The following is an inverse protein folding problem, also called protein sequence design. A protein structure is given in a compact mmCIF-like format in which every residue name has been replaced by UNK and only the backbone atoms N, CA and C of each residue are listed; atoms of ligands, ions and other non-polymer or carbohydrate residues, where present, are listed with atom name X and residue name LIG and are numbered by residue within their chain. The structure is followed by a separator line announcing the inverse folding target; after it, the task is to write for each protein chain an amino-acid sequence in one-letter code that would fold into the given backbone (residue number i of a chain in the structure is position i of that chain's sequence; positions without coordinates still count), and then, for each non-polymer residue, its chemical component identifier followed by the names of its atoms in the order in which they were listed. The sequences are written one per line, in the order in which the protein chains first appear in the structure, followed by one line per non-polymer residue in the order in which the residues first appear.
data_IF_564292911776
#
_entry.id   IF_564292911776
#
_cell.length_a   1.000
_cell.length_b   1.000
_cell.length_c   1.000
_cell.angle_alpha   90.00
_cell.angle_beta   90.00
_cell.angle_gamma   90.00
#
_symmetry.space_group_name_H-M   'P 1'
#
loop_
_entity.id
_entity.type
_entity.pdbx_description
1 polymer ?
#
# COMPACT_ATOMS: atom_id res chain seq x y z
N UNK A 1 10.23 -2.38 34.14
CA UNK A 1 9.58 -2.21 33.13
C UNK A 1 9.04 -1.35 33.50
N UNK A 2 8.61 0.32 33.27
CA UNK A 2 7.86 1.10 33.52
C UNK A 2 6.41 0.94 33.36
N UNK A 3 5.19 1.93 33.81
CA UNK A 3 3.82 1.99 33.34
C UNK A 3 3.49 1.95 32.29
N UNK A 4 4.43 2.88 31.33
CA UNK A 4 3.88 2.93 29.64
C UNK A 4 4.80 2.11 28.93
N UNK A 5 5.88 1.22 29.68
CA UNK A 5 6.38 0.08 29.10
C UNK A 5 5.58 -1.00 28.61
N UNK A 6 4.79 -1.47 29.84
CA UNK A 6 3.25 -2.12 30.00
C UNK A 6 2.39 -2.19 29.25
N UNK A 7 2.19 -0.86 29.22
CA UNK A 7 0.90 0.00 28.99
C UNK A 7 1.02 -0.20 27.06
N UNK A 8 2.08 0.05 26.73
CA UNK A 8 2.20 0.16 25.07
C UNK A 8 2.77 -1.15 24.57
N UNK A 9 3.32 -2.32 25.06
CA UNK A 9 3.07 -3.77 25.21
C UNK A 9 2.08 -4.22 25.01
N UNK A 10 1.15 -3.94 25.96
CA UNK A 10 -0.05 -4.34 25.49
C UNK A 10 -1.28 -4.12 24.69
N UNK A 11 -0.67 -3.04 23.86
CA UNK A 11 -1.62 -2.60 22.24
C UNK A 11 -0.42 -3.35 21.47
N UNK A 12 0.75 -3.62 21.28
CA UNK A 12 0.97 -3.64 20.26
C UNK A 12 1.39 -5.27 20.21
N UNK A 13 1.55 -5.89 21.59
CA UNK A 13 1.58 -7.33 21.50
C UNK A 13 0.71 -8.13 20.43
N UNK A 14 -0.74 -7.35 20.12
CA UNK A 14 -1.77 -8.39 19.51
C UNK A 14 -1.71 -7.45 18.02
N UNK A 15 -0.91 -6.82 17.71
CA UNK A 15 -0.78 -5.84 16.32
C UNK A 15 -0.47 -7.28 15.12
N UNK A 16 -0.78 -7.62 14.49
CA UNK A 16 0.05 -8.49 13.36
C UNK A 16 1.23 -7.73 12.39
N UNK A 17 1.70 -7.31 13.18
CA UNK A 17 2.91 -6.27 12.49
C UNK A 17 4.07 -6.88 12.11
N UNK A 18 5.02 -6.49 11.64
CA UNK A 18 6.90 -6.97 11.84
C UNK A 18 7.34 -6.00 12.93
N UNK A 19 8.57 -6.92 13.12
CA UNK A 19 9.14 -6.60 14.69
C UNK A 19 9.91 -5.03 14.48
N UNK A 20 10.13 -4.63 13.36
CA UNK A 20 10.22 -2.99 12.90
C UNK A 20 9.37 -2.28 12.85
N UNK A 21 8.02 -2.50 13.00
CA UNK A 21 7.04 -1.77 12.55
C UNK A 21 6.55 -1.49 13.96
N UNK A 22 6.76 -2.69 15.08
CA UNK A 22 6.32 -2.67 16.45
C UNK A 22 7.45 -2.03 17.19
N UNK A 23 8.51 -1.77 16.87
CA UNK A 23 9.67 -0.90 17.31
C UNK A 23 9.30 0.45 17.13
N UNK A 24 9.10 0.88 15.81
CA UNK A 24 8.69 2.34 15.17
C UNK A 24 7.36 2.50 16.10
N UNK A 25 6.44 2.13 15.94
CA UNK A 25 4.84 2.17 16.75
C UNK A 25 5.49 2.37 18.67
N UNK A 26 6.06 1.75 19.23
CA UNK A 26 6.37 1.14 20.11
C UNK A 26 7.18 2.44 20.49
N UNK A 27 8.36 2.96 20.12
CA UNK A 27 8.65 4.82 20.19
C UNK A 27 8.12 5.64 19.92
N UNK A 28 6.94 6.26 18.84
CA UNK A 28 5.88 6.91 18.71
C UNK A 28 5.04 6.96 20.07
N UNK A 29 4.86 6.16 20.55
CA UNK A 29 3.57 5.84 21.67
C UNK A 29 3.98 6.11 22.70
N UNK A 30 5.98 5.94 23.10
CA UNK A 30 6.43 6.34 24.03
C UNK A 30 6.58 7.71 24.11
N UNK A 31 6.85 8.35 23.24
CA UNK A 31 7.55 9.72 23.16
C UNK A 31 6.05 11.18 23.03
N UNK A 32 4.83 10.07 22.61
CA UNK A 32 3.59 11.11 23.15
C UNK A 32 3.08 10.96 24.44
N UNK A 33 3.33 9.55 25.10
CA UNK A 33 3.36 9.62 26.80
C UNK A 33 3.71 9.98 27.71
N UNK A 34 5.26 10.18 27.28
CA UNK A 34 6.40 11.17 27.68
C UNK A 34 5.39 12.87 27.47
N UNK A 35 5.26 13.06 26.56
CA UNK A 35 4.93 14.44 26.35
C UNK A 35 3.42 14.72 26.91
N UNK A 36 2.57 13.85 27.17
CA UNK A 36 1.73 13.96 28.25
C UNK A 36 2.00 14.34 29.96
N UNK A 37 2.53 13.18 29.93
CA UNK A 37 3.15 13.25 31.51
C UNK A 37 4.18 14.49 31.50
N UNK A 38 4.90 15.22 30.70
CA UNK A 38 5.89 16.33 30.88
C UNK A 38 4.37 17.64 31.11
N UNK A 39 3.54 17.49 30.07
CA UNK A 39 2.34 18.33 30.48
C UNK A 39 1.56 18.22 31.67
N UNK A 40 0.94 17.24 32.29
CA UNK A 40 0.59 16.96 33.52
C UNK A 40 1.38 17.54 34.80
N UNK A 41 2.48 17.14 34.55
CA UNK A 41 3.58 17.91 35.53
C UNK A 41 3.48 18.87 35.50
N UNK A 42 3.86 19.59 34.33
CA UNK A 42 3.83 21.42 33.91
C UNK A 42 2.13 21.65 35.01
N UNK A 43 0.44 21.11 34.96
CA UNK A 43 -0.19 21.35 35.91
C UNK A 43 -0.02 21.36 36.95
N UNK A 44 0.66 20.79 37.04
CA UNK A 44 0.84 20.55 39.06
C UNK A 44 0.27 18.91 39.52
N UNK A 45 0.55 17.78 38.51
CA UNK A 45 0.63 16.87 38.87
C UNK A 45 1.76 16.30 39.54
N UNK A 46 1.60 15.34 40.53
CA UNK A 46 2.99 14.58 40.70
C UNK A 46 3.19 13.28 39.59
N UNK A 47 4.36 13.31 39.59
CA UNK A 47 4.44 12.31 38.55
C UNK A 47 3.91 10.88 38.32
N UNK A 48 3.52 10.11 39.70
CA UNK A 48 2.70 8.97 39.52
C UNK A 48 1.01 9.71 38.71
N UNK A 49 0.72 10.52 39.18
CA UNK A 49 -0.72 10.70 38.99
C UNK A 49 -0.50 11.61 37.55
N UNK A 50 0.35 12.05 37.21
CA UNK A 50 0.40 12.68 35.72
C UNK A 50 0.70 11.12 34.83
N UNK A 51 1.36 10.46 35.50
CA UNK A 51 1.55 9.04 34.46
C UNK A 51 0.29 8.12 34.58
N UNK A 52 -0.28 8.32 35.37
CA UNK A 52 -1.98 7.44 35.00
C UNK A 52 -2.91 8.33 34.03
N UNK A 53 -2.65 9.82 34.53
CA UNK A 53 -3.39 10.64 33.31
C UNK A 53 -3.34 10.86 31.97
N UNK A 54 -2.11 10.65 31.98
CA UNK A 54 -1.70 10.46 30.69
C UNK A 54 -1.85 8.81 29.79
N UNK A 55 -1.91 7.98 30.73
CA UNK A 55 -2.61 6.74 29.88
C UNK A 55 -3.79 6.73 30.21
N UNK A 56 -4.94 7.35 30.67
CA UNK A 56 -6.20 7.66 30.86
C UNK A 56 -6.53 8.55 29.67
N UNK A 57 -6.22 9.65 29.16
CA UNK A 57 -6.29 10.82 28.39
C UNK A 57 -5.70 10.12 26.94
N UNK A 58 -4.99 9.02 26.57
CA UNK A 58 -4.40 8.60 26.09
C UNK A 58 -5.51 7.69 25.24
N UNK A 59 -6.17 6.98 26.25
CA UNK A 59 -7.54 6.30 25.69
C UNK A 59 -7.49 5.14 26.04
N UNK A 60 -8.57 4.22 25.59
CA UNK A 60 -8.53 2.59 26.52
C UNK A 60 -7.74 2.20 25.27
N UNK A 61 -7.33 0.98 25.70
CA UNK A 61 -6.37 0.01 24.80
C UNK A 61 -7.12 -0.68 23.44
N UNK A 62 -8.56 -1.17 23.78
CA UNK A 62 -9.72 -1.78 23.18
C UNK A 62 -10.11 -0.84 22.19
N UNK A 63 -10.06 0.46 22.16
CA UNK A 63 -10.47 1.85 21.24
C UNK A 63 -9.04 2.10 20.40
N UNK A 64 -8.08 2.23 21.09
CA UNK A 64 -6.67 2.58 20.41
C UNK A 64 -6.22 1.42 19.62
N UNK A 65 -6.53 -0.17 19.93
CA UNK A 65 -6.12 -1.35 18.87
C UNK A 65 -7.34 -1.52 18.11
N UNK A 66 -8.51 -0.95 17.99
CA UNK A 66 -9.83 -0.63 16.98
C UNK A 66 -9.09 -0.15 15.62
N UNK A 67 -8.56 1.57 16.12
CA UNK A 67 -8.42 2.32 15.59
C UNK A 67 -6.93 2.24 14.47
N UNK A 68 -6.12 1.51 15.39
CA UNK A 68 -4.66 1.18 15.27
C UNK A 68 -4.77 0.58 13.85
N UNK A 69 -5.44 -0.39 14.03
CA UNK A 69 -5.83 -1.88 13.44
C UNK A 69 -6.27 -1.39 11.99
N UNK A 70 -7.12 -0.26 11.79
CA UNK A 70 -7.97 0.42 11.06
C UNK A 70 -6.75 1.40 10.06
N UNK A 71 -6.07 1.89 10.51
CA UNK A 71 -5.25 2.88 10.19
C UNK A 71 -4.30 1.70 9.65
N UNK A 72 -3.63 0.37 10.19
CA UNK A 72 -2.33 -0.72 9.62
C UNK A 72 -2.63 -1.18 8.26
N UNK A 73 -3.74 -1.53 8.37
CA UNK A 73 -4.62 -2.09 7.11
C UNK A 73 -5.41 -1.81 6.62
N UNK A 74 -5.41 -0.58 6.07
CA UNK A 74 -6.64 0.44 5.68
C UNK A 74 -6.89 -0.43 4.22
N UNK A 75 -5.37 -0.90 3.42
CA UNK A 75 -5.20 -1.12 2.00
C UNK A 75 -5.71 -2.51 1.61
N UNK A 76 -6.57 -3.51 2.64
CA UNK A 76 -6.14 -4.39 2.63
C UNK A 76 -8.12 -5.16 2.78
N UNK A 77 -9.37 -3.96 2.90
CA UNK A 77 -10.32 -4.35 3.23
C UNK A 77 -11.06 -4.93 2.18
N UNK A 78 -12.31 -5.64 2.29
CA UNK A 78 -12.80 -6.51 1.03
C UNK A 78 -13.00 -5.29 -0.31
N UNK A 79 -13.56 -4.22 0.36
CA UNK A 79 -14.07 -3.40 -1.10
C UNK A 79 -13.13 -2.96 -2.07
N UNK A 80 -11.67 -3.06 -1.68
CA UNK A 80 -10.56 -2.75 -2.47
C UNK A 80 -10.40 -3.84 -3.06
N UNK A 81 -10.35 -5.15 -1.73
CA UNK A 81 -10.23 -6.31 -2.87
C UNK A 81 -10.91 -6.31 -4.44
N UNK A 82 -12.16 -6.59 -4.03
CA UNK A 82 -13.48 -6.57 -5.26
C UNK A 82 -13.24 -5.21 -6.38
N UNK A 83 -13.01 -4.46 -5.72
CA UNK A 83 -12.43 -3.14 -7.24
C UNK A 83 -10.86 -3.66 -7.93
N UNK A 84 -10.88 -4.50 -6.73
CA UNK A 84 -8.93 -4.93 -7.62
C UNK A 84 -9.15 -5.93 -8.29
N UNK A 85 -10.66 -6.77 -8.04
CA UNK A 85 -11.11 -7.98 -9.27
C UNK A 85 -11.62 -7.88 -10.58
N UNK A 86 -12.73 -6.26 -10.19
CA UNK A 86 -13.49 -5.26 -11.22
C UNK A 86 -12.29 -5.16 -12.25
N UNK A 87 -11.05 -4.37 -11.81
CA UNK A 87 -10.09 -4.18 -12.69
C UNK A 87 -9.44 -4.96 -13.70
N UNK A 88 -9.03 -6.23 -13.09
CA UNK A 88 -8.74 -7.40 -13.92
C UNK A 88 -9.75 -7.47 -14.71
N UNK A 89 -10.63 -8.01 -14.63
CA UNK A 89 -12.44 -7.76 -15.39
C UNK A 89 -12.06 -7.06 -16.76
N UNK A 90 -12.15 -5.87 -15.98
CA UNK A 90 -11.86 -4.78 -17.41
C UNK A 90 -10.77 -5.06 -18.53
N UNK A 91 -9.65 -4.76 -17.74
CA UNK A 91 -8.59 -5.29 -18.43
C UNK A 91 -9.00 -6.34 -19.11
N UNK A 92 -9.19 -7.55 -18.86
CA UNK A 92 -9.45 -9.00 -19.35
C UNK A 92 -10.24 -8.66 -20.73
N UNK A 93 -11.19 -8.13 -20.24
CA UNK A 93 -12.45 -7.59 -21.64
C UNK A 93 -11.78 -6.70 -22.75
N UNK A 94 -11.25 -5.71 -22.06
CA UNK A 94 -10.52 -4.60 -23.17
C UNK A 94 -8.73 -5.29 -23.93
N UNK A 95 -8.47 -6.10 -23.02
CA UNK A 95 -7.40 -7.11 -23.60
C UNK A 95 -7.86 -7.82 -24.50
N UNK A 96 -9.19 -8.71 -24.68
CA UNK A 96 -9.50 -9.34 -25.64
C UNK A 96 -9.99 -8.79 -26.86
N UNK A 97 -10.69 -7.10 -26.92
CA UNK A 97 -10.70 -6.30 -28.06
C UNK A 97 -9.56 -5.61 -28.01
N UNK A 98 -8.56 -5.56 -27.76
CA UNK A 98 -6.62 -4.68 -27.88
C UNK A 98 -5.95 -5.86 -28.48
N UNK A 99 -5.37 -5.78 -29.78
CA UNK A 99 -4.70 -6.78 -30.21
C UNK A 99 -2.93 -6.63 -28.90
N UNK A 100 -3.08 -8.26 -28.50
CA UNK A 100 -2.06 -8.36 -27.27
C UNK A 100 -0.82 -8.10 -28.19
N UNK A 101 0.37 -7.16 -27.28
CA UNK A 101 1.59 -7.03 -27.19
C UNK A 101 2.22 -8.51 -27.19
N UNK A 102 2.93 -8.48 -28.70
CA UNK A 102 3.89 -9.68 -29.42
C UNK A 102 3.31 -10.32 -29.77
N UNK A 103 1.99 -10.43 -30.44
CA UNK A 103 1.48 -11.95 -31.35
C UNK A 103 1.01 -11.01 -32.97
N UNK A 104 0.33 -9.90 -32.39
CA UNK A 104 -0.13 -9.36 -33.76
C UNK A 104 0.32 -7.73 -33.93
N UNK A 105 1.62 -7.32 -33.19
CA UNK A 105 1.89 -5.75 -33.52
C UNK A 105 3.23 -5.41 -34.15
N UNK A 106 3.47 -6.47 -34.88
CA UNK A 106 4.39 -6.51 -35.98
C UNK A 106 3.68 -5.96 -37.50
N UNK A 107 2.50 -5.58 -37.40
CA UNK A 107 1.76 -5.66 -38.82
C UNK A 107 1.28 -3.79 -38.77
N UNK A 108 1.42 -3.25 -37.77
CA UNK A 108 1.02 -1.88 -36.92
C UNK A 108 1.30 -1.18 -36.38
N UNK A 109 2.90 -1.34 -35.99
CA UNK A 109 3.76 -0.45 -34.89
C UNK A 109 3.84 0.41 -34.41
N UNK A 110 2.90 1.70 -34.44
CA UNK A 110 3.13 2.41 -33.86
C UNK A 110 3.69 2.57 -31.83
N UNK A 111 4.83 3.34 -31.62
CA UNK A 111 5.32 3.51 -30.21
C UNK A 111 3.98 3.34 -29.12
N UNK A 112 3.06 4.09 -29.46
CA UNK A 112 1.98 4.46 -28.44
C UNK A 112 1.21 3.40 -28.36
N UNK A 113 0.68 2.78 -29.33
CA UNK A 113 0.09 0.96 -29.07
C UNK A 113 0.75 0.27 -28.41
N UNK A 114 2.16 0.02 -28.50
CA UNK A 114 2.71 -0.72 -27.34
C UNK A 114 2.67 -0.04 -25.56
N UNK A 115 3.32 1.41 -25.78
CA UNK A 115 2.95 2.03 -24.43
C UNK A 115 1.51 1.73 -23.49
N UNK A 116 0.35 2.01 -24.94
CA UNK A 116 -0.52 1.64 -23.76
C UNK A 116 -1.29 0.55 -23.47
N UNK A 117 -0.48 -0.90 -24.10
CA UNK A 117 -0.20 -1.83 -23.61
C UNK A 117 0.25 -2.28 -22.04
N UNK A 118 1.71 -1.94 -22.24
CA UNK A 118 2.36 -1.83 -20.88
C UNK A 118 1.58 -0.96 -19.96
N UNK A 119 1.24 -0.12 -19.84
CA UNK A 119 0.08 0.74 -19.35
C UNK A 119 -0.82 -0.09 -18.76
N UNK A 120 -1.38 -0.58 -19.43
CA UNK A 120 -2.92 -1.82 -19.47
C UNK A 120 -2.41 -2.59 -18.65
N UNK A 121 -1.44 -3.33 -19.05
CA UNK A 121 -1.01 -4.68 -18.38
C UNK A 121 -0.52 -4.48 -16.67
N UNK A 122 0.05 -3.02 -16.54
CA UNK A 122 0.76 -2.81 -15.42
C UNK A 122 -0.19 -2.26 -14.22
N UNK A 123 -1.37 -1.48 -15.00
CA UNK A 123 -2.43 -0.98 -13.51
C UNK A 123 -2.79 -2.00 -12.51
N UNK A 124 -3.26 -2.89 -13.15
CA UNK A 124 -3.80 -4.07 -11.72
C UNK A 124 -2.46 -4.58 -11.24
N UNK A 125 -1.34 -4.64 -12.03
CA UNK A 125 -0.32 -4.91 -11.00
C UNK A 125 0.37 -4.33 -10.15
N UNK A 126 0.52 -2.60 -10.11
CA UNK A 126 0.52 -2.01 -9.14
C UNK A 126 -0.71 -1.64 -8.01
N UNK A 127 -2.10 -1.98 -8.81
CA UNK A 127 -2.91 -2.04 -7.74
C UNK A 127 -2.77 -3.44 -6.48
N UNK A 128 -2.64 -4.21 -7.25
CA UNK A 128 -2.48 -5.90 -6.59
C UNK A 128 -1.14 -5.89 -5.69
N UNK A 129 0.08 -5.07 -6.06
CA UNK A 129 1.28 -5.49 -5.48
C UNK A 129 1.29 -5.33 -3.89
N UNK A 130 0.41 -4.18 -3.22
CA UNK A 130 0.13 -3.86 -1.83
C UNK A 130 -0.57 -5.20 -1.45
N UNK A 131 -1.63 -5.79 -1.92
CA UNK A 131 -2.37 -6.93 -1.49
C UNK A 131 -1.45 -8.44 -1.61
N UNK A 132 -0.21 -8.20 -2.20
CA UNK A 132 0.14 -9.21 -2.72
C UNK A 132 1.72 -9.68 -1.65
N UNK A 133 2.16 -8.33 -1.07
CA UNK A 133 2.98 -8.15 -0.01
C UNK A 133 2.39 -7.11 1.61
N UNK A 134 2.22 -7.31 2.65
CA UNK A 134 2.22 -6.41 3.83
C UNK A 134 3.33 -5.43 3.74
N UNK A 135 4.52 -5.86 3.29
CA UNK A 135 5.81 -4.78 3.66
C UNK A 135 6.01 -4.08 2.58
N UNK A 136 5.00 -3.70 1.05
CA UNK A 136 5.13 -3.12 0.08
C UNK A 136 3.59 -2.41 -0.15
N UNK A 137 4.44 -1.47 1.28
CA UNK A 137 2.93 -0.07 1.28
C UNK A 137 3.29 1.25 0.48
N UNK A 138 4.89 1.31 0.70
CA UNK A 138 5.83 2.67 -0.34
C UNK A 138 5.22 2.20 -2.05
N UNK A 139 4.99 3.54 -2.22
CA UNK A 139 5.06 3.92 -3.49
C UNK A 139 6.10 3.35 -4.83
N UNK A 140 7.27 3.95 -3.63
CA UNK A 140 8.57 3.58 -4.44
C UNK A 140 9.06 2.03 -4.60
N UNK A 141 8.68 1.33 -3.68
CA UNK A 141 8.67 -0.45 -3.31
C UNK A 141 7.47 -0.92 -4.62
N UNK A 142 6.71 -0.76 -4.18
CA UNK A 142 5.73 -0.91 -5.98
C UNK A 142 6.56 -0.55 -7.21
N UNK A 143 6.82 0.66 -7.29
CA UNK A 143 7.52 0.80 -8.30
C UNK A 143 9.07 -0.16 -8.54
N UNK A 144 9.79 0.14 -8.23
CA UNK A 144 10.68 -0.79 -8.33
C UNK A 144 10.65 -2.64 -8.20
N UNK A 145 9.54 -2.51 -7.55
CA UNK A 145 9.14 -4.66 -8.26
C UNK A 145 8.05 -4.36 -9.64
N UNK A 146 7.75 -3.69 -9.75
CA UNK A 146 6.88 -3.54 -11.17
C UNK A 146 7.76 -3.87 -12.30
N UNK A 147 9.18 -2.36 -12.09
CA UNK A 147 9.95 -2.73 -12.93
C UNK A 147 10.81 -3.66 -13.34
N UNK A 148 11.40 -4.32 -12.05
CA UNK A 148 11.90 -5.57 -12.08
C UNK A 148 10.95 -6.64 -12.90
N UNK A 149 10.35 -6.59 -12.86
CA UNK A 149 8.94 -7.88 -13.03
C UNK A 149 9.34 -7.33 -14.80
N UNK A 150 9.11 -6.18 -15.03
CA UNK A 150 9.13 -5.80 -16.21
C UNK A 150 10.37 -5.91 -17.29
N UNK A 151 10.87 -5.96 -16.69
CA UNK A 151 13.04 -5.79 -17.12
C UNK A 151 13.34 -7.41 -16.68
N UNK A 152 12.98 -8.44 -16.41
CA UNK A 152 13.03 -9.55 -16.39
C UNK A 152 12.12 -10.82 -17.18
N UNK A 153 10.45 -10.20 -17.59
CA UNK A 153 10.02 -10.28 -18.79
C UNK A 153 10.81 -9.93 -20.30
N UNK A 154 11.22 -8.38 -20.40
CA UNK A 154 11.74 -8.35 -21.32
C UNK A 154 13.05 -9.23 -22.12
N UNK A 155 13.47 -9.43 -20.98
CA UNK A 155 14.66 -10.58 -20.88
C UNK A 155 14.53 -11.85 -21.19
N UNK A 156 13.46 -12.16 -20.54
CA UNK A 156 13.18 -13.77 -20.75
C UNK A 156 12.33 -14.11 -22.00
N UNK A 157 11.68 -12.52 -22.77
CA UNK A 157 10.83 -12.78 -24.33
C UNK A 157 12.38 -12.58 -25.17
N UNK A 158 13.44 -12.00 -25.03
CA UNK A 158 14.81 -12.05 -25.60
C UNK A 158 15.59 -13.17 -25.77
N UNK A 159 15.40 -14.03 -24.38
CA UNK A 159 16.31 -15.07 -24.34
C UNK A 159 15.36 -16.48 -25.01
N UNK A 160 14.15 -16.30 -25.04
CA UNK A 160 13.22 -17.33 -25.39
C UNK A 160 12.92 -17.22 -27.07
N UNK A 161 13.34 -16.05 -28.06
CA UNK A 161 13.58 -15.91 -29.46
C UNK A 161 11.79 -15.59 -30.05
N UNK A 162 11.48 -16.10 -29.16
CA UNK A 162 9.72 -15.91 -29.28
C UNK A 162 9.49 -14.46 -29.40
N UNK A 163 10.02 -13.46 -29.72
CA UNK A 163 9.80 -12.19 -29.91
C UNK A 163 11.14 -11.21 -30.07
N UNK A 164 11.59 -10.89 -31.93
CA UNK A 164 12.39 -10.05 -31.72
C UNK A 164 12.25 -8.66 -31.50
N UNK A 165 12.54 -8.12 -30.25
CA UNK A 165 11.73 -7.05 -29.75
C UNK A 165 12.79 -5.89 -29.81
N UNK A 166 12.87 -4.94 -31.04
CA UNK A 166 14.02 -3.86 -31.03
C UNK A 166 13.98 -3.00 -29.34
N UNK A 167 15.44 -2.59 -29.13
CA UNK A 167 15.58 -1.45 -28.07
C UNK A 167 14.92 -0.98 -27.84
N UNK A 168 14.42 0.00 -28.26
CA UNK A 168 13.82 1.32 -28.19
C UNK A 168 12.19 0.86 -27.75
N UNK A 169 11.71 -0.46 -28.31
CA UNK A 169 10.76 -0.65 -27.79
C UNK A 169 10.77 -1.50 -25.91
N UNK A 170 11.98 -1.60 -25.98
CA UNK A 170 12.04 -2.06 -24.42
C UNK A 170 12.18 -0.74 -23.62
N UNK A 171 12.64 0.37 -23.66
CA UNK A 171 12.60 1.46 -22.79
C UNK A 171 11.04 2.11 -23.00
N UNK A 172 9.99 2.34 -24.01
CA UNK A 172 9.13 2.72 -24.07
C UNK A 172 8.46 1.96 -23.03
N UNK A 173 8.33 0.61 -23.04
CA UNK A 173 7.61 -0.42 -22.15
C UNK A 173 7.86 0.06 -20.68
N UNK A 174 9.25 -0.40 -20.33
CA UNK A 174 9.74 -0.20 -19.21
C UNK A 174 9.04 1.81 -18.32
N UNK A 175 9.13 2.74 -18.90
CA UNK A 175 8.52 3.73 -18.64
C UNK A 175 6.99 3.79 -18.83
N UNK A 176 6.30 3.14 -19.40
CA UNK A 176 5.01 2.75 -19.56
C UNK A 176 4.37 1.71 -18.48
N UNK A 177 5.36 1.16 -18.07
CA UNK A 177 4.94 -0.13 -17.12
C UNK A 177 4.96 0.62 -15.48
N UNK A 178 6.10 2.20 -15.68
CA UNK A 178 5.84 2.20 -14.37
C UNK A 178 4.51 3.37 -14.15
N UNK A 179 4.29 3.93 -15.34
CA UNK A 179 2.70 4.81 -15.43
C UNK A 179 2.10 4.28 -14.80
N UNK A 180 1.67 2.86 -15.67
CA UNK A 180 0.81 1.79 -14.94
C UNK A 180 0.64 1.59 -13.92
N UNK A 181 2.05 1.25 -13.19
CA UNK A 181 1.88 0.70 -11.99
C UNK A 181 1.46 1.38 -11.13
N UNK A 182 2.24 3.30 -10.92
CA UNK A 182 1.89 4.32 -10.76
C UNK A 182 0.04 4.62 -10.39
N UNK A 183 -0.08 4.66 -11.41
CA UNK A 183 -1.92 4.37 -12.03
C UNK A 183 -2.86 3.57 -10.99
N UNK A 184 -2.28 2.21 -10.79
CA UNK A 184 -2.46 1.17 -9.95
C UNK A 184 -2.54 1.84 -8.80
N UNK A 185 -1.89 1.96 -8.57
CA UNK A 185 -1.75 2.30 -6.76
C UNK A 185 -1.72 3.59 -6.25
N UNK A 186 -2.21 4.45 -6.98
CA UNK A 186 -3.13 5.47 -7.03
C UNK A 186 -4.52 5.61 -6.85
N UNK A 187 -4.98 4.47 -7.84
CA UNK A 187 -6.36 3.95 -7.52
C UNK A 187 -6.83 3.31 -6.25
N UNK A 188 -5.78 2.59 -6.23
CA UNK A 188 -5.60 1.57 -4.43
C UNK A 188 -6.05 3.23 -3.51
N UNK A 189 -4.56 3.93 -3.80
CA UNK A 189 -4.80 4.69 -2.24
C UNK A 189 -6.51 5.80 -2.17
N UNK A 190 -6.94 6.17 -3.28
CA UNK A 190 -8.20 6.44 -3.52
C UNK A 190 -9.43 5.81 -3.06
N UNK A 191 -9.52 4.88 -3.82
CA UNK A 191 -10.35 3.33 -2.82
C UNK A 191 -10.17 3.30 -1.19
N UNK A 192 -9.17 3.16 -0.98
CA UNK A 192 -9.01 2.97 0.22
C UNK A 192 -9.30 4.52 1.64
N UNK A 193 -9.49 5.77 0.86
CA UNK A 193 -9.67 6.95 1.26
C UNK A 193 -11.49 7.14 1.21
N UNK A 194 -12.12 7.08 0.22
CA UNK A 194 -13.10 6.58 -0.14
C UNK A 194 -14.00 5.37 0.77
N UNK A 195 -13.67 4.52 0.75
CA UNK A 195 -13.77 3.42 1.92
C UNK A 195 -14.14 3.57 3.33
N UNK A 196 -12.71 4.33 3.86
CA UNK A 196 -12.81 5.00 5.19
C UNK A 196 -13.72 5.82 5.11
N UNK A 197 -13.82 6.73 4.42
CA UNK A 197 -14.90 7.67 4.53
C UNK A 197 -16.32 7.75 4.67
N UNK A 198 -16.82 6.62 3.43
CA UNK A 198 -18.10 5.99 4.04
C UNK A 198 -18.55 5.16 5.13
N UNK A 199 -17.48 4.26 5.93
CA UNK A 199 -17.41 3.58 6.70
C UNK A 199 -17.29 5.13 8.13
N UNK A 200 -16.96 5.52 7.77
CA UNK A 200 -16.77 7.23 9.22
C UNK A 200 -18.49 7.64 9.17
N UNK A 201 -19.08 7.78 8.01
CA UNK A 201 -20.13 8.47 7.74
C UNK A 201 -21.41 7.47 8.54
N UNK A 202 -20.78 5.85 8.13
CA UNK A 202 -22.02 5.34 8.66
C UNK A 202 -21.84 4.61 10.33
N UNK A 203 -21.19 5.35 10.82
CA UNK A 203 -20.92 5.01 12.09
C UNK A 203 -21.19 6.34 13.07
N UNK A 204 -21.13 7.72 12.66
CA UNK A 204 -21.84 8.87 12.92
C UNK A 204 -23.44 9.21 12.92
N UNK A 205 -23.97 8.18 12.13
CA UNK A 205 -25.74 7.87 12.21
C UNK A 205 -26.11 6.66 12.70
#
# INVERSE_FOLDING_TARGET
MGPFDQYIKSIVSDLKATKKQKSELTDELMDHLMMLKVQYISEGFSETDAIEKAIESFGEINNLKASMKNSLFSYRNKSSFVIGIMLLLIIFFLGNRTPMPGIDLQKSSSLALMGIASITLFVPLGYWMSFLSSKVTSILRVLFLTSYIDLALVIFFSLSKIISIPITYSIVSICCSFLGSLLGYGILLLVNELAYSLVKKLKMN
#
